data_IF_624562345908
#
_entry.id   IF_624562345908
#
_cell.length_a   1.000
_cell.length_b   1.000
_cell.length_c   1.000
_cell.angle_alpha   90.00
_cell.angle_beta   90.00
_cell.angle_gamma   90.00
#
_symmetry.space_group_name_H-M   'P 1'
#
loop_
_entity.id
_entity.type
_entity.pdbx_description
1 polymer ?
#
# COMPACT_ATOMS: atom_id res chain seq x y z
N UNK A 1 -54.38 3.91 44.76
CA UNK A 1 -53.59 4.20 44.69
C UNK A 1 -52.45 3.65 44.20
N UNK A 2 -52.19 4.14 43.19
CA UNK A 2 -51.10 4.72 41.71
C UNK A 2 -50.17 5.13 41.58
N UNK A 3 -48.94 4.16 42.24
CA UNK A 3 -47.72 4.71 42.03
C UNK A 3 -47.00 5.24 40.36
N UNK A 4 -46.73 6.12 40.02
CA UNK A 4 -46.10 6.39 38.82
C UNK A 4 -44.40 6.46 39.07
N UNK A 5 -44.57 5.23 37.46
CA UNK A 5 -43.22 4.46 36.89
C UNK A 5 -41.97 5.86 36.45
N UNK A 6 -41.44 5.74 37.10
CA UNK A 6 -40.10 7.10 36.57
C UNK A 6 -39.37 6.24 35.89
N UNK A 7 -39.69 6.68 34.58
CA UNK A 7 -39.09 6.53 32.60
C UNK A 7 -37.18 7.30 33.25
N UNK A 8 -36.21 6.43 33.91
CA UNK A 8 -34.90 6.80 33.38
C UNK A 8 -35.09 6.96 32.25
N UNK A 9 -34.70 8.14 31.53
CA UNK A 9 -33.83 8.38 29.91
C UNK A 9 -32.21 7.93 30.60
N UNK A 10 -31.77 6.91 29.77
CA UNK A 10 -30.16 6.84 29.96
C UNK A 10 -29.79 7.44 28.43
N UNK A 11 -29.31 8.53 28.99
CA UNK A 11 -28.58 9.59 28.10
C UNK A 11 -26.68 9.13 27.68
N UNK A 12 -27.11 8.55 26.31
CA UNK A 12 -26.18 7.76 25.44
C UNK A 12 -25.02 8.88 25.36
N UNK A 13 -23.80 9.32 26.22
CA UNK A 13 -22.74 9.96 25.90
C UNK A 13 -21.98 9.37 24.78
N UNK A 14 -22.13 9.85 23.62
CA UNK A 14 -21.24 9.67 22.52
C UNK A 14 -19.86 10.14 22.44
N UNK A 15 -19.23 9.34 23.40
CA UNK A 15 -17.58 9.88 23.35
C UNK A 15 -17.66 9.95 22.23
N UNK A 16 -17.01 11.36 21.79
CA UNK A 16 -16.09 11.58 20.16
C UNK A 16 -14.33 11.27 20.58
N UNK A 17 -14.02 10.05 20.39
CA UNK A 17 -13.19 9.58 20.46
C UNK A 17 -12.40 10.53 19.83
N UNK A 18 -11.53 11.21 19.75
CA UNK A 18 -10.52 12.25 19.34
C UNK A 18 -9.28 11.37 18.82
N UNK A 19 -9.23 10.71 17.74
CA UNK A 19 -7.73 10.04 16.88
C UNK A 19 -6.68 11.23 17.08
N UNK A 20 -6.09 11.25 18.01
CA UNK A 20 -5.00 11.78 18.50
C UNK A 20 -4.08 11.67 17.04
N UNK A 21 -3.47 12.42 15.90
CA UNK A 21 -2.76 12.19 14.47
C UNK A 21 -1.47 10.81 15.29
N UNK A 22 -1.86 9.52 14.50
CA UNK A 22 -0.60 8.66 14.78
C UNK A 22 0.56 9.43 14.35
N UNK A 23 2.07 9.02 14.80
CA UNK A 23 3.45 9.71 13.99
C UNK A 23 2.84 8.89 12.74
N UNK A 24 3.15 10.11 11.54
CA UNK A 24 3.15 9.50 10.42
C UNK A 24 1.63 10.00 9.43
N UNK A 25 0.67 10.88 10.30
CA UNK A 25 0.31 11.26 9.72
C UNK A 25 0.51 12.48 8.77
N UNK A 26 -0.26 11.97 7.08
CA UNK A 26 0.01 13.16 5.97
C UNK A 26 -1.07 13.85 6.67
N UNK A 27 0.06 15.49 5.82
CA UNK A 27 -1.27 16.30 5.36
C UNK A 27 -1.88 16.72 4.51
N UNK A 28 -2.93 17.61 3.99
CA UNK A 28 -3.55 17.50 3.12
C UNK A 28 -4.51 16.63 2.18
N UNK A 29 -4.57 15.47 2.95
CA UNK A 29 -5.50 14.51 2.07
C UNK A 29 -6.58 14.73 1.41
N UNK A 30 -6.69 14.61 0.10
CA UNK A 30 -7.49 14.74 -0.48
C UNK A 30 -9.30 14.15 0.27
N UNK A 31 -9.97 14.64 0.02
CA UNK A 31 -11.92 13.96 0.17
C UNK A 31 -11.90 12.79 -0.08
N UNK A 32 -11.17 12.48 -1.47
CA UNK A 32 -11.89 11.16 -1.77
C UNK A 32 -10.74 10.00 -1.16
N UNK A 33 -9.73 10.34 -0.47
CA UNK A 33 -8.32 9.34 0.08
C UNK A 33 -8.67 9.73 1.29
N UNK A 34 -9.49 10.07 2.03
CA UNK A 34 -9.43 10.33 3.46
C UNK A 34 -9.55 8.85 4.40
N UNK A 35 -10.75 8.18 3.79
CA UNK A 35 -10.77 6.80 4.65
C UNK A 35 -9.90 5.93 4.34
N UNK A 36 -9.59 5.57 2.54
CA UNK A 36 -8.30 4.97 3.06
C UNK A 36 -6.91 5.02 3.23
N UNK A 37 -6.64 6.48 3.12
CA UNK A 37 -5.30 7.26 4.12
C UNK A 37 -5.53 6.48 5.55
N UNK A 38 -7.04 6.75 6.45
CA UNK A 38 -6.86 7.08 7.51
C UNK A 38 -7.00 5.24 7.81
N UNK A 39 -7.48 4.17 7.17
CA UNK A 39 -7.30 3.00 7.47
C UNK A 39 -5.79 2.57 6.87
N UNK A 40 -5.26 2.85 5.65
CA UNK A 40 -3.80 2.47 5.90
C UNK A 40 -2.77 2.99 7.31
N UNK A 41 -3.43 4.20 7.92
CA UNK A 41 -2.40 4.74 8.73
C UNK A 41 -2.96 3.61 9.73
N UNK A 42 -4.24 3.46 10.49
CA UNK A 42 -4.81 2.40 11.23
C UNK A 42 -3.92 0.82 11.20
N UNK A 43 -3.70 0.56 10.02
CA UNK A 43 -2.74 -0.67 9.58
C UNK A 43 -1.42 -0.84 10.05
N UNK A 44 -1.13 0.73 10.32
CA UNK A 44 0.73 0.58 10.17
C UNK A 44 1.30 1.09 9.20
N UNK A 45 0.22 1.05 8.03
CA UNK A 45 1.45 1.23 6.56
C UNK A 45 2.54 2.36 6.74
N UNK A 46 1.43 3.62 6.91
CA UNK A 46 2.54 5.17 6.74
C UNK A 46 3.34 5.06 7.66
N UNK A 47 4.61 4.80 7.09
CA UNK A 47 5.88 5.37 7.97
C UNK A 47 5.87 6.46 8.44
N UNK A 48 6.70 6.54 9.62
CA UNK A 48 7.22 8.00 10.31
C UNK A 48 7.70 9.31 9.63
N UNK A 49 7.86 8.44 8.37
CA UNK A 49 9.05 9.55 7.46
C UNK A 49 8.29 10.11 6.52
N UNK A 50 7.09 10.16 6.34
CA UNK A 50 5.66 10.58 5.74
C UNK A 50 5.04 11.75 6.76
N UNK A 51 5.32 11.84 7.65
CA UNK A 51 4.84 12.41 8.83
C UNK A 51 4.80 14.10 8.55
N UNK A 52 3.68 14.93 8.64
CA UNK A 52 3.66 16.12 7.86
C UNK A 52 3.83 16.45 5.91
N UNK A 53 4.36 15.02 5.35
CA UNK A 53 4.18 15.53 4.00
C UNK A 53 2.85 15.36 3.44
N UNK A 54 2.88 15.62 2.06
CA UNK A 54 1.77 16.61 1.41
C UNK A 54 1.01 14.74 0.56
N UNK A 55 -0.10 14.77 1.42
CA UNK A 55 -0.88 13.54 0.59
C UNK A 55 -0.99 13.32 -0.80
N UNK A 56 -1.24 15.07 -1.54
CA UNK A 56 -1.01 14.77 -2.88
C UNK A 56 0.11 14.70 -3.30
N UNK A 57 1.28 15.41 -2.94
CA UNK A 57 2.13 15.02 -3.27
C UNK A 57 2.68 13.58 -4.02
N UNK A 58 3.45 13.57 -5.01
CA UNK A 58 4.77 12.54 -5.27
C UNK A 58 5.30 11.37 -4.80
N UNK A 59 4.96 10.26 -4.44
CA UNK A 59 5.89 9.70 -3.75
C UNK A 59 7.38 9.20 -4.57
N UNK A 60 8.57 9.56 -3.65
CA UNK A 60 10.05 8.74 -3.91
C UNK A 60 9.81 7.14 -4.24
N UNK A 61 10.94 7.13 -4.45
CA UNK A 61 11.12 5.25 -4.49
C UNK A 61 11.33 5.35 -2.99
N UNK A 62 12.38 5.69 -2.38
CA UNK A 62 12.72 5.53 -0.99
C UNK A 62 11.31 5.67 -0.37
N UNK A 63 10.59 6.95 0.19
CA UNK A 63 9.53 6.75 0.75
C UNK A 63 8.72 5.54 0.51
N UNK A 64 8.53 4.86 -1.29
CA UNK A 64 7.89 4.22 -0.94
C UNK A 64 8.39 2.28 -0.71
N UNK A 65 9.48 2.30 -0.18
CA UNK A 65 10.47 1.10 0.48
C UNK A 65 9.70 1.17 1.97
N UNK A 66 9.87 2.45 2.76
CA UNK A 66 9.37 2.68 4.19
C UNK A 66 8.08 1.74 4.10
N UNK A 67 6.91 1.95 2.86
CA UNK A 67 5.51 1.68 2.88
C UNK A 67 5.63 0.25 2.48
N UNK A 68 6.08 -0.11 1.45
CA UNK A 68 6.26 -1.74 1.45
C UNK A 68 7.07 -2.30 2.20
N UNK A 69 7.98 -1.99 3.17
CA UNK A 69 8.27 -2.92 4.28
C UNK A 69 7.33 -2.68 5.42
N UNK A 70 6.34 -1.92 5.30
CA UNK A 70 4.95 -2.15 6.38
C UNK A 70 4.17 -3.20 6.07
N UNK A 71 3.74 -3.10 4.66
CA UNK A 71 3.01 -4.06 3.73
C UNK A 71 3.53 -5.54 4.08
N UNK A 72 4.72 -5.55 3.83
CA UNK A 72 5.76 -6.56 4.00
C UNK A 72 5.42 -7.57 5.29
N UNK A 73 6.25 -6.42 6.17
CA UNK A 73 5.92 -6.57 7.77
C UNK A 73 4.47 -7.39 8.28
N UNK A 74 3.34 -6.46 7.69
CA UNK A 74 1.97 -6.92 7.88
C UNK A 74 1.31 -8.16 7.54
N UNK A 75 2.00 -8.50 5.91
CA UNK A 75 1.14 -10.05 5.33
C UNK A 75 2.20 -11.01 5.67
N UNK A 76 3.50 -10.96 6.26
CA UNK A 76 4.26 -11.86 6.46
C UNK A 76 4.49 -12.12 8.07
N UNK A 77 4.25 -11.38 8.80
CA UNK A 77 4.17 -11.14 10.49
C UNK A 77 5.66 -11.46 10.78
N UNK A 78 6.94 -10.97 9.60
CA UNK A 78 7.94 -11.41 9.99
C UNK A 78 8.96 -9.93 10.37
N UNK A 79 9.95 -9.89 10.99
CA UNK A 79 10.38 -8.70 11.81
C UNK A 79 11.38 -8.15 10.31
N UNK A 80 11.91 -7.22 10.22
CA UNK A 80 12.79 -6.98 9.49
C UNK A 80 14.10 -6.03 9.87
N UNK A 81 15.05 -6.97 10.00
CA UNK A 81 16.88 -6.53 10.31
C UNK A 81 17.27 -5.57 9.07
N UNK A 82 18.15 -4.77 9.65
CA UNK A 82 18.58 -3.93 8.60
C UNK A 82 20.52 -4.37 8.98
N UNK A 83 21.29 -5.28 8.05
CA UNK A 83 22.54 -5.35 8.81
C UNK A 83 22.79 -5.60 7.39
N UNK A 84 24.01 -5.09 7.62
CA UNK A 84 25.28 -5.47 6.33
C UNK A 84 25.77 -4.12 5.96
N UNK A 85 26.47 -3.93 4.30
CA UNK A 85 26.78 -2.67 3.73
C UNK A 85 25.64 -2.63 2.72
N UNK A 86 25.93 -0.43 2.93
CA UNK A 86 24.86 -0.31 1.41
C UNK A 86 25.00 -0.16 0.48
N UNK A 87 23.88 -1.41 -0.24
CA UNK A 87 23.82 -1.86 -1.68
C UNK A 87 24.10 -0.50 -2.89
N UNK A 88 23.82 0.45 -2.32
CA UNK A 88 23.93 1.64 -3.69
C UNK A 88 24.78 2.79 -3.23
N UNK A 89 25.31 3.54 -4.34
CA UNK A 89 26.36 4.05 -3.62
C UNK A 89 25.49 5.75 -3.37
N UNK A 90 24.44 6.01 -4.10
CA UNK A 90 23.94 7.17 -4.08
C UNK A 90 22.85 7.22 -2.81
N UNK A 91 22.55 5.71 -2.20
CA UNK A 91 21.35 5.95 -1.24
C UNK A 91 21.86 5.51 -0.18
N UNK A 92 21.30 5.95 1.22
CA UNK A 92 22.26 5.37 2.44
C UNK A 92 20.89 5.18 3.24
N UNK A 93 19.76 5.29 2.94
CA UNK A 93 18.48 4.76 3.46
C UNK A 93 18.29 3.66 3.96
N UNK A 94 18.05 3.02 5.46
CA UNK A 94 17.96 1.67 5.81
C UNK A 94 16.69 0.87 5.20
N UNK A 95 15.36 1.67 4.78
CA UNK A 95 14.90 1.18 4.41
C UNK A 95 15.02 0.88 3.48
N UNK A 96 15.87 1.46 2.02
CA UNK A 96 16.20 0.67 0.94
C UNK A 96 17.12 -0.23 1.22
N UNK A 97 18.38 -0.42 2.04
CA UNK A 97 18.51 -1.66 2.48
C UNK A 97 18.13 -2.43 2.89
N UNK A 98 17.15 -2.53 4.02
CA UNK A 98 16.55 -3.71 4.26
C UNK A 98 15.55 -4.00 3.11
N UNK A 99 14.78 -3.46 2.08
CA UNK A 99 14.29 -3.81 1.20
C UNK A 99 14.89 -4.14 -0.40
N UNK A 100 15.97 -3.90 -0.29
CA UNK A 100 17.13 -4.75 -1.41
C UNK A 100 17.60 -5.80 -0.88
N UNK A 101 17.54 -6.07 0.62
CA UNK A 101 18.08 -7.68 1.06
C UNK A 101 16.56 -8.98 1.81
N UNK A 102 15.64 -8.30 1.17
CA UNK A 102 14.43 -9.15 1.04
C UNK A 102 14.05 -8.99 -0.33
N UNK A 103 14.61 -8.43 -1.45
CA UNK A 103 14.87 -8.52 -3.02
C UNK A 103 13.34 -7.51 -3.21
N UNK A 104 12.35 -7.52 -2.53
CA UNK A 104 11.52 -6.43 -2.72
C UNK A 104 12.06 -5.16 -3.81
N UNK A 105 13.31 -4.60 -3.72
CA UNK A 105 13.60 -3.35 -4.74
C UNK A 105 14.66 -3.80 -5.35
N UNK A 106 15.49 -4.07 -6.46
CA UNK A 106 16.47 -3.41 -7.22
C UNK A 106 16.86 -2.16 -7.46
N UNK A 107 17.93 -1.75 -7.75
CA UNK A 107 18.60 -0.56 -8.49
C UNK A 107 18.49 -0.34 -10.25
N UNK A 108 18.91 0.91 -10.21
CA UNK A 108 18.81 1.02 -11.65
C UNK A 108 19.62 0.11 -12.43
N UNK A 109 19.98 -0.02 -13.96
CA UNK A 109 20.80 -0.32 -14.26
C UNK A 109 22.23 0.34 -14.36
N UNK A 110 22.45 1.75 -13.93
CA UNK A 110 23.68 2.05 -13.93
C UNK A 110 24.17 1.84 -12.65
N UNK A 111 23.46 1.18 -11.65
CA UNK A 111 23.76 0.60 -10.17
C UNK A 111 23.55 1.54 -8.99
N UNK A 112 22.95 2.37 -9.59
CA UNK A 112 21.98 3.33 -8.26
C UNK A 112 20.75 3.04 -8.15
N UNK A 113 20.18 3.53 -6.97
CA UNK A 113 18.72 3.27 -6.61
C UNK A 113 18.09 4.19 -7.06
N UNK A 114 18.45 6.10 -7.16
CA UNK A 114 17.45 7.23 -7.42
C UNK A 114 16.80 7.06 -6.20
N UNK A 115 17.07 7.60 -5.35
CA UNK A 115 15.83 7.46 -3.89
C UNK A 115 14.71 8.88 -4.36
N UNK A 116 15.18 9.55 -5.09
CA UNK A 116 14.27 10.87 -4.57
C UNK A 116 13.87 10.88 -5.78
N UNK A 117 13.87 10.12 -7.10
CA UNK A 117 12.58 9.60 -8.32
C UNK A 117 11.74 9.42 -7.64
N UNK A 118 10.49 9.95 -8.48
CA UNK A 118 9.32 9.60 -8.89
C UNK A 118 9.52 8.53 -9.14
N UNK A 119 8.28 7.23 -8.30
CA UNK A 119 8.22 6.02 -8.38
C UNK A 119 6.79 5.84 -9.59
N UNK A 120 7.06 5.08 -10.30
CA UNK A 120 5.60 4.64 -11.49
C UNK A 120 4.83 3.61 -10.81
N UNK A 121 3.42 3.68 -11.49
CA UNK A 121 2.61 3.09 -10.84
C UNK A 121 2.92 1.49 -11.23
N UNK A 122 3.60 1.14 -12.53
CA UNK A 122 4.12 -0.29 -12.60
C UNK A 122 5.13 -0.79 -11.63
N UNK A 123 6.40 0.28 -11.49
CA UNK A 123 7.17 0.34 -10.46
C UNK A 123 6.83 -0.31 -9.20
N UNK A 124 5.33 0.28 -9.13
CA UNK A 124 5.03 0.14 -7.27
C UNK A 124 4.34 -1.49 -7.31
N UNK A 125 3.89 -1.51 -8.38
CA UNK A 125 2.87 -3.43 -8.39
C UNK A 125 3.98 -3.83 -8.37
N UNK A 126 5.36 -3.80 -9.59
CA UNK A 126 6.44 -4.60 -9.12
C UNK A 126 6.71 -5.24 -8.02
N UNK A 127 7.37 -3.64 -7.06
CA UNK A 127 7.46 -3.52 -5.46
C UNK A 127 6.89 -4.50 -4.63
N UNK A 128 5.39 -4.66 -5.34
CA UNK A 128 4.41 -5.27 -4.27
C UNK A 128 3.89 -6.74 -4.35
N UNK A 129 4.33 -6.69 -5.54
CA UNK A 129 4.62 -8.64 -6.33
C UNK A 129 5.90 -9.25 -5.51
N UNK A 130 7.15 -8.41 -5.21
CA UNK A 130 8.76 -9.07 -4.79
C UNK A 130 7.93 -8.94 -3.06
N UNK A 131 7.54 -8.58 -2.85
CA UNK A 131 6.52 -8.78 -1.06
C UNK A 131 5.93 -10.07 -1.12
N UNK A 132 5.14 -10.56 -2.25
CA UNK A 132 5.02 -12.00 -1.80
C UNK A 132 5.70 -12.62 -2.06
N UNK A 133 7.06 -12.68 -3.32
CA UNK A 133 7.67 -14.06 -3.25
C UNK A 133 8.56 -13.64 -1.82
N UNK A 134 9.14 -12.53 -1.09
CA UNK A 134 9.50 -12.50 0.07
C UNK A 134 9.42 -12.81 1.28
N UNK A 135 7.77 -12.78 0.91
CA UNK A 135 6.60 -13.33 1.96
C UNK A 135 6.87 -15.31 1.84
N UNK A 136 6.58 -15.72 1.08
CA UNK A 136 6.42 -17.09 0.25
C UNK A 136 5.46 -17.07 0.31
N UNK A 137 4.33 -16.45 0.06
CA UNK A 137 2.77 -16.15 -0.74
C UNK A 137 2.41 -16.12 -1.98
N UNK A 138 2.25 -17.61 -2.05
CA UNK A 138 1.46 -17.49 -3.87
C UNK A 138 0.10 -16.63 -4.14
N UNK A 139 0.27 -15.59 -5.27
CA UNK A 139 -0.99 -14.82 -5.80
C UNK A 139 -1.71 -16.30 -6.05
N UNK A 140 -2.78 -16.66 -5.76
CA UNK A 140 -3.92 -17.59 -6.63
C UNK A 140 -4.68 -17.03 -7.69
N UNK A 141 -4.92 -17.64 -8.69
CA UNK A 141 -5.52 -16.93 -9.48
C UNK A 141 -6.70 -16.63 -9.24
N UNK A 142 -7.02 -15.34 -9.18
CA UNK A 142 -8.89 -15.09 -8.65
C UNK A 142 -9.65 -14.71 -9.90
N UNK A 143 -10.06 -15.43 -10.49
CA UNK A 143 -11.25 -15.66 -11.43
C UNK A 143 -12.10 -14.09 -10.83
N UNK A 144 -11.42 -13.28 -11.19
CA UNK A 144 -12.15 -11.89 -11.29
C UNK A 144 -13.21 -11.23 -12.11
N UNK A 145 -13.52 -11.03 -11.81
CA UNK A 145 -14.82 -9.69 -12.59
C UNK A 145 -13.49 -8.92 -13.55
N UNK A 146 -12.60 -8.67 -13.06
CA UNK A 146 -11.67 -7.31 -13.92
C UNK A 146 -10.63 -8.24 -14.82
N UNK A 147 -10.86 -7.70 -16.05
CA UNK A 147 -9.55 -8.57 -16.83
C UNK A 147 -8.62 -7.02 -17.16
N UNK A 148 -7.27 -7.27 -17.34
CA UNK A 148 -6.29 -6.42 -17.69
C UNK A 148 -6.60 -5.94 -19.06
N UNK A 149 -7.00 -6.76 -19.67
CA UNK A 149 -7.91 -6.35 -21.43
C UNK A 149 -8.52 -5.59 -21.27
N UNK A 150 -9.41 -5.16 -20.43
CA UNK A 150 -10.23 -3.94 -20.49
C UNK A 150 -9.97 -2.42 -19.88
N UNK A 151 -8.18 -2.67 -20.06
CA UNK A 151 -8.09 -1.66 -19.60
C UNK A 151 -7.08 -0.82 -21.18
N UNK A 152 -7.00 0.22 -21.94
CA UNK A 152 -6.66 0.45 -22.69
C UNK A 152 -5.61 0.72 -23.43
N UNK A 153 -5.03 1.28 -22.01
CA UNK A 153 -3.57 1.45 -21.98
C UNK A 153 -2.43 0.17 -21.60
N UNK A 154 -3.05 -1.19 -21.50
CA UNK A 154 -2.05 -2.42 -21.28
C UNK A 154 -0.99 -2.40 -21.71
N UNK A 155 -0.89 -1.98 -23.16
CA UNK A 155 0.19 -2.43 -23.90
C UNK A 155 1.25 -1.27 -23.88
N UNK A 156 0.95 -0.48 -22.48
CA UNK A 156 2.15 0.56 -22.30
C UNK A 156 2.77 -0.01 -21.14
N UNK A 157 2.20 -0.94 -20.68
CA UNK A 157 3.57 -1.57 -19.40
C UNK A 157 4.07 -2.51 -19.84
N UNK A 158 5.47 -2.38 -19.12
CA UNK A 158 6.92 -2.80 -19.52
C UNK A 158 6.95 -3.95 -19.18
N UNK A 159 7.58 -4.81 -19.87
CA UNK A 159 7.64 -6.22 -20.08
C UNK A 159 7.62 -7.27 -18.78
N UNK A 160 8.95 -6.41 -18.01
CA UNK A 160 9.11 -6.55 -16.76
C UNK A 160 8.39 -6.37 -15.54
N UNK A 161 7.24 -5.85 -16.03
CA UNK A 161 6.31 -5.35 -14.73
C UNK A 161 4.51 -5.64 -15.32
N UNK A 162 4.69 -6.76 -16.64
CA UNK A 162 3.12 -7.16 -17.25
C UNK A 162 2.65 -8.11 -15.96
N UNK A 163 3.36 -9.03 -15.43
CA UNK A 163 2.87 -9.82 -14.60
C UNK A 163 2.54 -9.62 -12.99
N UNK A 164 3.50 -8.43 -12.21
CA UNK A 164 3.13 -7.52 -11.52
C UNK A 164 1.87 -7.02 -11.47
N UNK A 165 1.88 -6.47 -12.69
CA UNK A 165 0.51 -5.54 -13.04
C UNK A 165 -0.78 -6.38 -12.93
N UNK A 166 -0.59 -7.07 -13.88
CA UNK A 166 -1.79 -8.52 -13.66
C UNK A 166 -2.33 -8.91 -12.10
N UNK A 167 -1.42 -9.26 -11.57
CA UNK A 167 -1.54 -9.57 -10.15
C UNK A 167 -2.24 -8.58 -9.35
N UNK A 168 -1.92 -7.69 -9.30
CA UNK A 168 -2.56 -6.43 -8.77
C UNK A 168 -3.69 -5.79 -9.42
N UNK A 169 -4.33 -6.44 -10.25
CA UNK A 169 -5.74 -6.12 -11.28
C UNK A 169 -6.49 -6.84 -10.92
N UNK A 170 -5.98 -8.23 -11.06
CA UNK A 170 -7.07 -9.35 -10.52
C UNK A 170 -7.38 -9.47 -8.96
N UNK A 171 -6.30 -8.92 -7.89
CA UNK A 171 -6.59 -8.82 -6.47
C UNK A 171 -7.37 -7.68 -5.90
N UNK A 172 -7.76 -6.83 -7.42
CA UNK A 172 -7.92 -5.65 -7.05
C UNK A 172 -6.99 -4.16 -6.12
N UNK A 173 -6.22 -4.30 -5.85
CA UNK A 173 -4.89 -3.81 -5.44
C UNK A 173 -4.96 -2.92 -6.35
N UNK A 174 -4.85 -2.56 -7.33
CA UNK A 174 -5.10 -1.18 -8.72
C UNK A 174 -6.50 -1.09 -9.67
N UNK A 175 -7.04 -0.06 -9.34
CA UNK A 175 -8.53 -0.27 -10.31
C UNK A 175 -8.64 0.62 -11.10
N UNK A 176 -7.64 1.39 -12.06
CA UNK A 176 -7.03 1.70 -12.50
C UNK A 176 -7.84 3.55 -12.44
N UNK A 177 -7.46 4.11 -12.84
CA UNK A 177 -7.59 5.36 -12.92
C UNK A 177 -8.30 6.63 -14.14
N UNK A 178 -9.85 7.45 -13.84
CA UNK A 178 -10.39 7.62 -15.04
C UNK A 178 -9.78 9.10 -15.23
N UNK A 179 -8.90 9.06 -16.50
CA UNK A 179 -8.73 9.86 -17.80
C UNK A 179 -9.89 11.15 -17.53
N UNK A 180 -10.05 12.08 -16.87
CA UNK A 180 -11.13 13.00 -17.11
C UNK A 180 -11.24 13.55 -18.59
N UNK A 181 -10.24 13.22 -18.96
CA UNK A 181 -10.17 14.04 -20.84
C UNK A 181 -11.26 13.34 -21.50
N UNK A 182 -11.42 11.92 -21.13
CA UNK A 182 -11.72 10.59 -22.37
C UNK A 182 -12.66 10.17 -21.64
N UNK A 183 -13.17 10.46 -20.38
CA UNK A 183 -13.67 9.68 -18.91
C UNK A 183 -13.63 7.92 -19.29
N UNK A 184 -12.42 7.76 -19.55
CA UNK A 184 -11.87 6.23 -19.63
C UNK A 184 -10.76 6.44 -18.41
N UNK A 185 -11.46 4.49 -18.08
CA UNK A 185 -10.27 4.30 -16.94
C UNK A 185 -9.39 3.60 -17.86
N UNK A 186 -7.75 4.12 -17.00
CA UNK A 186 -6.94 3.31 -17.76
C UNK A 186 -6.07 3.27 -16.53
N UNK A 187 -4.79 2.29 -16.78
CA UNK A 187 -3.66 1.71 -15.67
C UNK A 187 -2.87 2.64 -15.39
N UNK A 188 -2.42 4.00 -16.13
CA UNK A 188 -1.40 4.56 -16.47
C UNK A 188 0.23 3.97 -15.91
N UNK A 189 0.67 3.05 -16.59
CA UNK A 189 1.48 1.97 -15.98
C UNK A 189 2.50 3.41 -15.33
N UNK A 190 3.23 4.20 -16.45
CA UNK A 190 4.29 5.33 -16.26
C UNK A 190 4.30 6.23 -15.24
N UNK A 191 3.19 6.32 -15.21
CA UNK A 191 2.26 7.53 -14.57
C UNK A 191 2.92 7.56 -13.09
N UNK A 192 3.42 8.54 -12.80
CA UNK A 192 3.55 8.88 -11.06
C UNK A 192 2.11 9.00 -10.22
N UNK A 193 2.97 8.21 -9.20
CA UNK A 193 1.89 8.03 -7.87
C UNK A 193 1.78 8.96 -6.68
N UNK A 194 0.82 9.58 -6.23
CA UNK A 194 0.79 10.26 -4.79
C UNK A 194 0.85 9.87 -3.86
N UNK A 195 1.46 10.23 -2.30
CA UNK A 195 1.60 9.73 -1.24
C UNK A 195 0.33 8.81 -0.73
N UNK A 196 -0.96 9.35 -0.81
CA UNK A 196 -2.42 9.25 -0.88
C UNK A 196 -2.58 7.70 -1.27
N UNK A 197 -2.38 7.73 -2.62
CA UNK A 197 -2.61 6.54 -3.87
C UNK A 197 -1.63 5.13 -3.49
N UNK A 198 -0.54 5.67 -2.96
CA UNK A 198 0.62 4.60 -2.53
C UNK A 198 -0.04 3.91 -1.28
N UNK A 199 -0.21 4.89 -0.08
CA UNK A 199 -0.63 3.63 0.88
C UNK A 199 -2.26 3.27 0.70
N UNK A 200 -3.27 4.12 0.29
CA UNK A 200 -4.72 3.07 -0.22
C UNK A 200 -4.54 1.78 -1.29
N UNK A 201 -3.02 1.85 -2.29
CA UNK A 201 -3.05 0.26 -3.10
C UNK A 201 -2.37 -0.48 -1.60
N UNK A 202 -0.90 0.11 -0.95
CA UNK A 202 -0.81 -0.96 -0.06
C UNK A 202 -1.43 -1.77 1.13
N UNK A 203 -2.38 -0.56 1.45
CA UNK A 203 -3.73 -1.20 1.96
C UNK A 203 -4.61 -2.22 1.44
N UNK A 204 -4.75 -2.01 0.57
CA UNK A 204 -5.43 -2.96 -0.88
C UNK A 204 -4.70 -4.57 -0.81
N UNK A 205 -3.49 -4.05 -0.68
CA UNK A 205 -2.33 -5.09 -0.71
C UNK A 205 -2.52 -6.21 0.27
N UNK A 206 -2.39 -5.19 1.82
CA UNK A 206 -2.52 -6.22 2.73
C UNK A 206 -4.11 -6.77 3.19
N UNK A 207 -5.13 -6.18 2.38
CA UNK A 207 -6.51 -6.99 2.69
C UNK A 207 -6.15 -8.24 1.97
N UNK A 208 -5.82 -7.88 0.29
CA UNK A 208 -6.11 -8.94 -0.25
C UNK A 208 -4.94 -10.42 -0.33
N UNK A 209 -3.41 -10.17 0.26
CA UNK A 209 -2.81 -10.82 0.79
C UNK A 209 -2.37 -11.04 2.28
N UNK A 210 -3.33 -10.80 3.07
CA UNK A 210 -3.03 -10.70 4.37
C UNK A 210 -3.69 -12.44 5.14
N UNK A 211 -2.99 -13.45 5.12
CA UNK A 211 -3.11 -14.88 6.08
C UNK A 211 -4.24 -14.84 6.71
N UNK A 212 -5.06 -15.72 6.17
CA UNK A 212 -6.62 -15.18 7.47
C UNK A 212 -6.28 -16.67 8.62
N UNK A 213 -6.18 -15.75 9.44
CA UNK A 213 -6.09 -15.71 10.81
C UNK A 213 -7.22 -16.97 11.27
N UNK A 214 -7.43 -17.47 10.50
CA UNK A 214 -8.29 -18.65 11.04
C UNK A 214 -7.57 -19.56 11.63
N UNK A 215 -7.92 -20.48 13.04
CA UNK A 215 -6.72 -21.42 14.18
C UNK A 215 -7.15 -22.67 12.75
N UNK A 216 -5.84 -23.48 12.61
CA UNK A 216 -6.17 -24.89 11.86
C UNK A 216 -6.77 -25.49 13.30
N UNK A 217 -7.76 -25.29 13.20
CA UNK A 217 -8.76 -26.48 14.30
C UNK A 217 -7.35 -27.76 14.37
N UNK A 218 -7.26 -27.94 15.57
CA UNK A 218 -6.34 -28.95 15.22
C UNK A 218 -7.13 -30.10 14.95
N UNK A 219 -6.11 -30.57 14.25
CA UNK A 219 -7.24 -32.36 13.68
C UNK A 219 -6.59 -33.27 14.87
N UNK A 220 -7.83 -33.75 15.76
CA UNK A 220 -7.80 -34.91 16.70
C UNK A 220 -7.25 -36.00 16.25
#
# INVERSE_FOLDING_TARGET
>A
MSHPIARRAGMLALTAAMLMPSAGALSDVSNWAQEGVAAAQNAGLAPSSLSNSAASGSITRAEFCAVALNAYKAVSGKAVYVSGKKPFEDCSDPNVTAAYLLGIVKGRTNGNFDPDAKISREEMCTMLDNILAAADIEATEIAGDACIEDYPDVSMISDYAMQPVVTMVDHSVINGITDTSTDTTILAPSGTTTREQALIMANRFCTAFKPDKTPIAAVD
#
